data_IF_273004396166
#
_entry.id   IF_273004396166
#
_cell.length_a   1.000
_cell.length_b   1.000
_cell.length_c   1.000
_cell.angle_alpha   90.00
_cell.angle_beta   90.00
_cell.angle_gamma   90.00
#
_symmetry.space_group_name_H-M   'P 1'
#
loop_
_entity.id
_entity.type
_entity.pdbx_description
1 polymer ?
#
# COMPACT_ATOMS: atom_id res chain seq x y z
N UNK A 1 4.46 5.20 -1.51
CA UNK A 1 3.24 4.54 -0.81
C UNK A 1 3.38 4.09 0.52
N UNK A 2 2.21 4.30 1.06
CA UNK A 2 2.58 3.94 2.66
C UNK A 2 2.63 2.14 2.92
N UNK A 3 3.52 2.19 4.10
CA UNK A 3 3.57 0.65 4.11
C UNK A 3 2.63 0.01 4.67
N UNK A 4 2.18 -1.21 4.10
CA UNK A 4 1.23 -2.07 3.97
C UNK A 4 1.00 -2.65 5.70
N UNK A 5 2.41 -3.82 5.46
CA UNK A 5 3.03 -4.81 6.66
C UNK A 5 4.68 -4.20 6.96
N UNK A 6 4.80 -4.74 8.45
CA UNK A 6 5.62 -4.34 8.91
C UNK A 6 6.49 -5.90 8.93
N UNK A 7 7.70 -5.83 8.89
CA UNK A 7 9.02 -7.18 8.90
C UNK A 7 9.31 -7.03 10.16
N UNK A 8 8.57 -8.15 11.26
CA UNK A 8 9.06 -8.32 12.33
C UNK A 8 9.86 -9.25 12.43
N UNK A 9 11.16 -9.66 12.88
CA UNK A 9 11.92 -10.41 13.25
C UNK A 9 11.45 -11.82 14.26
N UNK A 10 11.38 -12.87 13.88
CA UNK A 10 10.67 -14.11 14.79
C UNK A 10 11.95 -14.03 16.02
N UNK A 11 13.11 -13.99 15.90
CA UNK A 11 14.66 -14.00 16.58
C UNK A 11 14.59 -13.12 17.82
N UNK A 12 14.22 -11.69 17.69
CA UNK A 12 13.37 -10.97 18.41
C UNK A 12 13.00 -11.61 19.80
N UNK A 13 12.26 -12.77 19.63
CA UNK A 13 11.74 -12.79 21.18
C UNK A 13 12.58 -14.21 21.90
N UNK A 14 14.00 -14.27 21.21
CA UNK A 14 15.02 -14.91 21.81
C UNK A 14 16.50 -14.27 22.18
N UNK A 15 15.75 -12.44 22.01
CA UNK A 15 16.91 -12.13 22.30
C UNK A 15 16.77 -11.53 24.27
N UNK A 16 18.02 -11.59 24.80
CA UNK A 16 18.25 -11.51 26.16
C UNK A 16 17.34 -10.10 26.50
N UNK A 17 17.90 -8.74 25.68
CA UNK A 17 17.76 -7.82 26.07
C UNK A 17 16.00 -6.92 26.05
N UNK A 18 15.89 -7.95 25.05
CA UNK A 18 13.58 -7.66 24.72
C UNK A 18 13.64 -8.31 25.56
N UNK A 19 13.86 -9.57 26.53
CA UNK A 19 12.99 -10.64 27.21
C UNK A 19 13.42 -10.09 28.36
N UNK A 20 14.11 -9.45 28.43
CA UNK A 20 14.18 -8.35 29.85
C UNK A 20 13.25 -7.14 30.12
N UNK A 21 12.55 -6.72 28.94
CA UNK A 21 11.75 -6.11 28.94
C UNK A 21 9.83 -6.01 29.77
N UNK A 22 9.29 -5.28 30.36
CA UNK A 22 8.40 -5.89 30.87
C UNK A 22 7.45 -5.95 29.21
N UNK A 23 6.08 -6.65 29.89
CA UNK A 23 5.07 -6.81 28.89
C UNK A 23 4.36 -5.49 28.27
N UNK A 24 4.26 -4.23 28.94
CA UNK A 24 3.85 -2.76 28.66
C UNK A 24 4.80 -2.48 27.57
N UNK A 25 6.20 -2.66 27.82
CA UNK A 25 7.15 -1.87 26.92
C UNK A 25 7.80 -2.67 25.69
N UNK A 26 7.59 -4.34 26.27
CA UNK A 26 7.36 -5.01 24.30
C UNK A 26 6.50 -4.77 24.23
N UNK A 27 5.15 -4.68 24.05
CA UNK A 27 3.80 -4.25 23.95
C UNK A 27 4.26 -2.75 23.17
N UNK A 28 4.70 -1.98 23.97
CA UNK A 28 4.65 -0.33 23.08
C UNK A 28 5.95 -0.40 22.15
N UNK A 29 6.70 -1.22 22.24
CA UNK A 29 7.62 -1.53 21.18
C UNK A 29 7.42 -2.13 19.45
N UNK A 30 6.33 -3.30 19.83
CA UNK A 30 5.94 -3.70 19.00
C UNK A 30 4.67 -2.78 17.82
N UNK A 31 3.73 -1.84 18.91
CA UNK A 31 3.24 -0.93 18.70
C UNK A 31 3.91 -0.19 17.51
N UNK A 32 4.84 0.47 18.35
CA UNK A 32 5.90 1.35 17.27
C UNK A 32 6.50 1.04 15.85
N UNK A 33 6.77 -0.57 15.76
CA UNK A 33 7.23 -1.24 14.66
C UNK A 33 6.11 -1.01 13.75
N UNK A 34 5.13 -0.93 13.79
CA UNK A 34 3.86 -1.34 13.03
C UNK A 34 3.12 0.01 12.82
N UNK A 35 3.46 1.27 13.53
CA UNK A 35 2.97 2.51 13.49
C UNK A 35 2.77 3.20 12.20
N UNK A 36 1.98 3.68 11.48
CA UNK A 36 1.83 3.86 10.12
C UNK A 36 2.05 5.17 9.71
N UNK A 37 3.23 5.80 10.96
CA UNK A 37 3.76 7.14 10.47
C UNK A 37 5.08 6.76 10.37
N UNK A 38 5.46 5.32 11.10
CA UNK A 38 7.08 5.26 10.88
C UNK A 38 7.37 5.40 9.51
N UNK A 39 8.53 6.54 9.59
CA UNK A 39 9.44 6.37 7.97
C UNK A 39 9.99 5.42 8.13
N UNK A 40 11.14 5.32 6.69
CA UNK A 40 12.61 4.54 6.79
C UNK A 40 13.68 4.53 7.23
N UNK A 41 13.22 5.93 8.20
CA UNK A 41 14.51 6.25 9.11
C UNK A 41 14.49 5.67 10.28
N UNK A 42 13.12 4.86 10.74
CA UNK A 42 12.98 4.85 11.84
C UNK A 42 12.27 5.81 12.74
N UNK A 43 11.69 6.58 12.37
CA UNK A 43 11.08 7.85 13.18
C UNK A 43 9.47 7.62 13.11
N UNK A 44 9.10 7.59 13.77
CA UNK A 44 7.30 7.89 13.91
C UNK A 44 7.18 9.20 15.11
N UNK A 45 5.70 9.87 14.65
CA UNK A 45 5.05 10.63 15.52
C UNK A 45 4.64 9.82 16.74
N UNK A 46 5.10 10.61 17.95
CA UNK A 46 5.11 10.44 19.28
C UNK A 46 3.54 10.91 19.91
N UNK A 47 2.61 10.45 19.56
CA UNK A 47 1.34 10.80 20.26
C UNK A 47 0.99 10.22 21.44
N UNK A 48 1.27 9.73 22.45
CA UNK A 48 0.76 8.85 23.68
C UNK A 48 -0.36 8.79 24.01
N UNK A 49 -1.22 9.56 24.12
CA UNK A 49 -3.11 9.79 24.05
C UNK A 49 -3.17 8.69 22.70
N UNK A 50 -3.41 9.56 21.52
CA UNK A 50 -3.39 8.25 20.33
C UNK A 50 -2.97 6.91 21.10
N UNK A 51 -1.49 6.68 21.09
CA UNK A 51 -0.71 5.31 21.28
C UNK A 51 -1.58 4.52 22.04
N UNK A 52 -2.19 5.11 23.40
CA UNK A 52 -2.81 4.57 24.39
C UNK A 52 -4.16 3.92 23.92
N UNK A 53 -4.77 5.13 22.78
CA UNK A 53 -6.37 4.40 22.47
C UNK A 53 -5.79 3.09 21.44
N UNK A 54 -5.05 3.23 21.11
CA UNK A 54 -4.78 1.84 20.71
C UNK A 54 -4.96 0.35 21.22
N UNK A 55 -4.94 0.53 22.83
CA UNK A 55 -4.88 -0.63 23.19
C UNK A 55 -6.09 -0.53 24.11
N UNK A 56 -6.71 -1.50 24.39
CA UNK A 56 -8.02 -1.37 25.86
C UNK A 56 -7.07 -1.15 27.22
N UNK A 57 -7.16 -0.30 27.75
CA UNK A 57 -6.87 -0.65 29.56
C UNK A 57 -5.81 0.73 29.18
N UNK A 58 -4.85 0.90 28.45
CA UNK A 58 -3.90 1.90 28.15
C UNK A 58 -4.17 3.07 28.59
N UNK A 59 -3.55 3.63 29.22
CA UNK A 59 -3.31 5.31 29.66
C UNK A 59 -2.14 5.92 29.11
N UNK A 60 -2.14 7.36 29.07
CA UNK A 60 -1.15 8.22 28.45
C UNK A 60 -0.13 8.00 29.29
N UNK A 61 0.07 7.84 30.40
CA UNK A 61 1.10 7.48 31.97
C UNK A 61 1.64 6.21 31.77
N UNK A 62 0.75 5.15 31.51
CA UNK A 62 1.22 3.68 30.86
C UNK A 62 2.17 3.37 29.96
N UNK A 63 2.24 4.38 28.83
CA UNK A 63 2.80 4.41 27.86
C UNK A 63 3.88 5.19 27.72
N UNK A 64 4.15 6.51 28.68
CA UNK A 64 4.96 6.96 28.71
C UNK A 64 6.30 6.26 29.64
N UNK A 65 5.28 5.77 30.91
CA UNK A 65 6.35 4.55 31.76
C UNK A 65 6.80 3.34 30.87
N UNK A 66 5.87 3.04 30.13
CA UNK A 66 6.66 1.80 29.29
C UNK A 66 8.00 2.52 28.41
N UNK A 67 8.30 3.92 27.86
CA UNK A 67 8.73 4.84 26.62
C UNK A 67 10.01 4.84 27.35
N UNK A 68 9.76 4.99 28.75
CA UNK A 68 10.83 5.28 29.94
C UNK A 68 11.85 3.63 30.08
N UNK A 69 10.87 2.76 29.96
CA UNK A 69 12.02 1.82 30.36
C UNK A 69 12.87 1.13 28.97
N UNK A 70 11.81 0.92 27.61
CA UNK A 70 12.33 1.11 26.11
C UNK A 70 13.61 1.81 26.04
N UNK A 71 13.47 3.09 26.38
CA UNK A 71 14.87 4.33 26.21
C UNK A 71 15.73 4.22 27.33
N UNK A 72 15.63 3.55 28.63
CA UNK A 72 16.82 3.35 29.42
C UNK A 72 17.15 2.38 28.90
N UNK A 73 16.40 1.02 28.59
CA UNK A 73 17.36 -0.26 27.87
C UNK A 73 17.88 0.50 26.47
N UNK A 74 17.46 1.11 25.83
CA UNK A 74 17.93 2.12 24.40
C UNK A 74 17.53 1.47 23.55
N UNK A 75 16.07 0.76 23.48
CA UNK A 75 15.58 0.15 22.25
C UNK A 75 14.80 1.45 21.14
N UNK A 76 14.27 2.48 22.17
CA UNK A 76 14.02 4.06 21.39
C UNK A 76 14.58 5.32 22.16
N UNK A 77 14.97 6.38 21.45
CA UNK A 77 14.51 7.35 22.19
C UNK A 77 13.40 8.34 21.42
N UNK A 78 12.70 9.15 22.86
CA UNK A 78 11.56 10.22 22.60
C UNK A 78 11.93 11.22 22.90
N UNK A 79 11.58 12.33 21.49
CA UNK A 79 11.92 13.41 21.98
C UNK A 79 10.27 14.26 21.95
N UNK A 80 10.25 14.62 23.18
CA UNK A 80 8.66 15.65 23.61
C UNK A 80 8.52 16.70 22.68
N UNK A 81 9.59 17.88 22.67
CA UNK A 81 9.64 19.02 22.44
C UNK A 81 9.12 18.83 20.86
N UNK A 82 9.72 17.98 19.76
CA UNK A 82 9.63 17.42 18.32
C UNK A 82 8.00 16.61 18.64
N UNK A 83 7.73 15.79 19.24
CA UNK A 83 6.80 15.48 19.03
C UNK A 83 6.90 13.77 18.50
N UNK A 84 8.57 13.65 18.31
CA UNK A 84 8.99 12.49 17.37
C UNK A 84 9.45 10.85 18.63
N UNK A 85 9.13 10.29 18.06
CA UNK A 85 9.84 8.98 18.52
C UNK A 85 11.08 8.03 17.42
N UNK A 86 11.90 7.88 18.00
CA UNK A 86 13.36 7.18 16.84
C UNK A 86 13.23 5.88 17.53
N UNK A 87 12.79 4.78 16.97
CA UNK A 87 13.55 2.65 16.92
C UNK A 87 14.76 3.12 16.63
N UNK A 88 16.11 2.84 17.40
CA UNK A 88 17.14 2.78 17.11
C UNK A 88 17.49 1.27 16.29
N UNK A 89 17.02 0.64 16.31
CA UNK A 89 17.58 -1.27 15.84
C UNK A 89 16.62 -1.28 14.14
N UNK A 90 15.48 -0.15 14.04
CA UNK A 90 15.00 -0.58 13.08
C UNK A 90 15.49 -0.55 11.73
N UNK A 91 16.45 -0.12 10.88
CA UNK A 91 17.06 0.16 9.74
C UNK A 91 17.53 -1.36 9.55
N UNK A 92 18.64 -1.08 10.65
CA UNK A 92 19.37 -2.63 10.79
C UNK A 92 18.56 -3.86 10.12
N UNK A 93 17.75 -3.98 10.91
CA UNK A 93 17.09 -5.49 10.93
C UNK A 93 15.64 -5.29 9.83
N UNK A 94 14.86 -3.99 9.64
CA UNK A 94 13.88 -4.03 8.26
C UNK A 94 13.83 -4.49 6.97
N UNK A 95 15.40 -4.59 6.75
CA UNK A 95 16.01 -5.06 4.67
C UNK A 95 16.02 -4.28 4.63
N UNK A 96 16.13 -2.96 4.56
CA UNK A 96 15.35 -1.60 3.68
C UNK A 96 17.23 -1.50 2.70
N UNK A 97 17.99 -1.78 3.79
CA UNK A 97 19.60 -1.26 3.06
C UNK A 97 19.93 -2.37 1.69
N UNK A 98 19.41 -3.41 2.20
CA UNK A 98 19.62 -4.46 0.88
C UNK A 98 19.30 -4.48 -0.36
N UNK A 99 17.93 -3.13 -0.42
CA UNK A 99 17.01 -2.76 -1.40
C UNK A 99 17.73 -1.76 -2.37
N UNK A 100 17.39 -1.79 -3.88
CA UNK A 100 18.08 -0.44 -4.36
C UNK A 100 17.54 1.11 -3.78
N UNK A 101 16.24 1.10 -3.85
CA UNK A 101 15.55 2.43 -3.85
C UNK A 101 15.35 2.63 -2.48
N UNK A 102 14.92 1.62 -1.23
CA UNK A 102 14.71 2.41 -0.22
C UNK A 102 15.40 3.50 0.80
N UNK A 103 17.42 2.71 0.52
CA UNK A 103 17.75 3.51 1.50
C UNK A 103 17.56 5.05 0.61
N UNK A 104 17.45 5.50 -0.53
CA UNK A 104 16.94 7.36 -0.81
C UNK A 104 15.97 7.45 0.01
N UNK A 105 14.61 6.78 -0.12
CA UNK A 105 13.88 6.90 0.81
C UNK A 105 14.21 7.31 2.25
N UNK A 106 14.63 6.47 2.98
CA UNK A 106 15.48 6.09 4.24
C UNK A 106 16.13 7.46 4.24
N UNK A 107 17.21 8.00 3.49
CA UNK A 107 17.85 9.59 3.23
C UNK A 107 17.07 10.67 2.80
N UNK A 108 15.71 10.45 2.37
CA UNK A 108 15.05 11.79 2.29
C UNK A 108 13.84 11.83 3.93
N UNK A 109 13.64 10.53 4.66
CA UNK A 109 12.93 10.51 5.74
C UNK A 109 13.91 11.25 6.52
N UNK A 110 15.61 11.01 6.15
CA UNK A 110 16.10 11.35 7.70
C UNK A 110 16.37 13.09 7.46
N UNK A 111 16.08 13.64 6.42
CA UNK A 111 15.72 15.04 6.03
C UNK A 111 14.77 15.83 6.66
N UNK A 112 13.48 15.08 7.12
CA UNK A 112 12.12 15.08 7.68
C UNK A 112 12.06 15.18 8.92
N UNK A 113 13.32 14.82 9.46
CA UNK A 113 13.56 14.50 10.84
C UNK A 113 13.48 16.05 11.46
N UNK A 114 12.92 15.91 12.68
CA UNK A 114 12.43 17.48 12.98
C UNK A 114 13.59 17.90 14.50
N UNK A 115 14.12 16.58 15.25
CA UNK A 115 14.36 16.56 16.00
C UNK A 115 16.16 16.49 15.94
N UNK A 116 16.82 17.63 16.37
CA UNK A 116 18.19 17.68 16.19
C UNK A 116 18.82 16.09 17.07
N UNK A 117 18.45 15.72 18.20
CA UNK A 117 19.12 14.59 19.24
C UNK A 117 18.84 13.19 18.29
N UNK A 118 17.67 13.36 17.79
CA UNK A 118 17.37 12.16 16.75
C UNK A 118 18.14 11.95 15.86
N UNK A 119 18.82 12.64 15.19
CA UNK A 119 19.53 12.97 13.58
C UNK A 119 20.92 12.54 14.16
N UNK A 120 21.44 13.11 15.41
CA UNK A 120 22.24 12.22 15.68
C UNK A 120 22.55 11.09 16.14
N UNK A 121 21.56 10.38 16.53
CA UNK A 121 21.62 9.10 17.05
C UNK A 121 21.23 8.46 15.71
N UNK A 122 20.84 8.53 14.80
CA UNK A 122 20.07 8.18 13.36
C UNK A 122 21.96 8.12 12.89
N UNK A 123 22.31 9.27 12.93
CA UNK A 123 24.06 8.98 12.19
C UNK A 123 24.47 8.01 12.52
N UNK A 124 25.00 8.04 13.91
CA UNK A 124 25.58 6.98 14.88
C UNK A 124 25.16 5.87 14.57
N UNK A 125 24.01 4.96 14.57
CA UNK A 125 23.41 3.84 13.99
C UNK A 125 24.01 3.74 12.69
N UNK A 126 23.79 4.65 11.50
CA UNK A 126 24.29 4.31 10.18
C UNK A 126 25.57 4.13 9.75
N UNK A 127 26.60 4.97 10.91
CA UNK A 127 27.77 4.90 10.53
C UNK A 127 28.01 3.13 11.40
N UNK A 128 27.80 3.39 11.99
CA UNK A 128 27.60 1.87 13.08
C UNK A 128 27.62 0.73 11.86
N UNK A 129 26.71 0.32 11.18
CA UNK A 129 25.88 -0.05 9.86
C UNK A 129 26.65 -0.66 8.96
N UNK A 130 27.34 0.85 8.57
CA UNK A 130 28.62 1.14 6.88
C UNK A 130 29.84 0.08 7.70
N UNK A 131 30.13 0.30 9.09
CA UNK A 131 31.16 -0.56 9.11
C UNK A 131 30.92 -2.35 9.28
N UNK A 132 29.57 -2.32 9.76
CA UNK A 132 29.62 -3.92 10.06
C UNK A 132 29.08 -4.48 8.47
N UNK A 133 28.63 -3.87 7.44
CA UNK A 133 28.34 -4.35 6.16
C UNK A 133 28.98 -3.11 4.99
N UNK A 134 29.97 -3.03 5.00
CA UNK A 134 30.65 -2.33 4.06
C UNK A 134 30.83 -1.88 2.48
N UNK A 135 30.17 -3.49 2.25
CA UNK A 135 30.19 -3.87 0.86
C UNK A 135 28.83 -3.82 0.04
N UNK A 136 27.86 -3.61 0.68
CA UNK A 136 26.30 -2.90 0.10
C UNK A 136 26.48 -1.96 -0.86
N UNK A 137 25.56 -2.55 -1.90
CA UNK A 137 25.67 -1.37 -2.48
C UNK A 137 25.20 -0.28 -2.32
N UNK A 138 24.04 0.30 -1.26
CA UNK A 138 23.47 1.38 -0.92
C UNK A 138 24.38 2.68 -0.76
N UNK A 139 25.97 2.31 -0.40
CA UNK A 139 26.67 3.13 0.10
C UNK A 139 27.39 3.55 -1.14
N UNK A 140 27.23 3.39 -1.97
CA UNK A 140 27.73 4.17 -3.69
C UNK A 140 26.74 5.45 -3.82
N UNK A 141 25.44 5.17 -3.07
CA UNK A 141 25.11 6.17 -3.03
C UNK A 141 24.98 7.52 -2.77
N UNK A 142 24.90 8.74 -3.25
CA UNK A 142 25.96 10.02 -2.94
C UNK A 142 24.90 10.67 -1.35
N UNK A 143 23.69 10.53 -1.98
CA UNK A 143 22.92 10.78 -0.60
C UNK A 143 23.30 10.23 0.81
N UNK A 144 22.78 8.65 0.62
CA UNK A 144 23.11 8.10 1.92
C UNK A 144 24.58 8.15 2.32
N UNK A 145 25.91 8.59 1.41
CA UNK A 145 27.17 8.71 1.60
C UNK A 145 27.26 10.36 2.40
N UNK A 146 26.62 11.31 1.98
CA UNK A 146 26.59 12.24 2.48
C UNK A 146 26.00 12.32 3.78
N UNK A 147 25.02 11.49 4.72
CA UNK A 147 24.89 11.18 5.81
C UNK A 147 25.92 10.50 6.57
N UNK A 148 26.55 9.99 6.18
CA UNK A 148 28.04 9.50 6.74
C UNK A 148 28.70 10.38 7.31
N UNK A 149 28.66 11.74 6.70
CA UNK A 149 29.43 12.93 7.41
C UNK A 149 28.79 13.72 7.93
N UNK A 150 27.55 13.75 8.45
CA UNK A 150 27.05 14.56 9.31
C UNK A 150 27.16 13.97 10.70
N UNK A 151 27.64 14.89 12.48
CA UNK A 151 27.61 15.13 13.17
C UNK A 151 27.07 13.80 13.68
N UNK A 152 27.25 12.90 14.87
CA UNK A 152 26.86 11.69 14.93
C UNK A 152 26.98 11.48 16.75
N UNK A 153 26.59 11.14 17.48
CA UNK A 153 26.46 10.92 18.62
C UNK A 153 25.59 9.03 19.24
N UNK A 154 26.38 8.11 20.14
CA UNK A 154 25.85 7.27 20.54
C UNK A 154 24.75 7.57 21.54
N UNK A 155 23.35 6.46 21.30
CA UNK A 155 21.91 6.93 21.98
C UNK A 155 22.86 6.25 23.29
N UNK A 156 23.73 5.04 23.56
CA UNK A 156 24.17 4.40 25.05
C UNK A 156 25.26 5.61 26.05
N UNK A 157 25.64 6.63 25.45
CA UNK A 157 26.55 7.81 25.97
C UNK A 157 24.96 8.51 26.30
N UNK A 158 23.95 8.71 25.94
CA UNK A 158 23.16 9.73 26.60
C UNK A 158 22.66 9.59 27.78
N UNK A 159 23.86 10.08 28.92
CA UNK A 159 23.12 10.34 30.64
C UNK A 159 21.87 10.49 30.74
N UNK A 160 20.79 9.84 30.32
CA UNK A 160 19.12 10.49 30.59
C UNK A 160 19.52 10.83 32.22
N UNK A 161 19.84 12.19 32.19
CA UNK A 161 20.07 12.87 33.70
C UNK A 161 18.63 13.92 33.89
N UNK A 162 17.32 12.82 33.99
CA UNK A 162 15.94 13.17 34.52
C UNK A 162 15.79 12.04 35.67
N UNK A 163 16.25 12.30 36.31
CA UNK A 163 16.29 10.86 37.57
C UNK A 163 15.20 10.55 37.76
N UNK A 164 15.18 9.69 37.32
CA UNK A 164 13.81 8.75 38.19
C UNK A 164 14.06 7.23 38.33
N UNK A 165 14.02 6.58 39.45
CA UNK A 165 14.89 5.67 40.12
C UNK A 165 14.28 3.99 39.00
N UNK A 166 14.92 3.06 39.27
CA UNK A 166 15.05 1.96 38.72
C UNK A 166 13.96 1.29 39.34
N UNK A 167 12.74 1.65 39.96
CA UNK A 167 11.72 0.66 40.87
C UNK A 167 10.48 0.65 40.41
N UNK A 168 10.19 1.21 38.88
CA UNK A 168 8.56 1.12 39.02
C UNK A 168 8.45 -0.08 38.48
N UNK A 169 8.73 -0.93 37.92
CA UNK A 169 8.65 -2.65 37.54
C UNK A 169 8.02 -3.50 38.01
N UNK A 170 7.76 -3.39 39.40
CA UNK A 170 7.22 -4.57 40.11
C UNK A 170 5.63 -4.29 40.62
N UNK A 171 5.22 -3.25 40.38
CA UNK A 171 4.01 -2.88 41.06
C UNK A 171 3.02 -3.12 39.88
N UNK A 172 2.85 -3.06 38.75
CA UNK A 172 2.58 -3.40 37.41
C UNK A 172 1.94 -4.86 36.82
N UNK A 173 2.36 -5.95 37.65
CA UNK A 173 2.21 -7.18 37.59
C UNK A 173 0.77 -7.59 38.83
N UNK A 174 0.96 -6.70 39.38
CA UNK A 174 -0.30 -6.91 40.45
C UNK A 174 -1.76 -6.70 39.98
N UNK A 175 -1.92 -5.28 39.18
CA UNK A 175 -3.17 -4.77 38.43
C UNK A 175 -3.68 -5.98 37.72
N UNK A 176 -2.44 -6.71 36.88
CA UNK A 176 -3.12 -7.39 35.76
C UNK A 176 -3.63 -9.22 36.16
N UNK A 177 -3.67 -9.15 37.39
CA UNK A 177 -4.05 -10.17 38.12
C UNK A 177 -5.52 -10.36 38.88
N UNK A 178 -5.79 -8.68 38.96
CA UNK A 178 -6.96 -8.43 40.17
C UNK A 178 -8.08 -9.01 39.24
N UNK A 179 -8.42 -8.90 37.76
CA UNK A 179 -9.48 -8.35 36.69
C UNK A 179 -9.59 -9.74 36.42
N UNK A 180 -9.60 -10.76 36.73
CA UNK A 180 -10.00 -11.79 36.46
C UNK A 180 -10.42 -12.99 37.71
N UNK A 181 -10.23 -12.82 38.84
CA UNK A 181 -10.30 -13.18 40.01
C UNK A 181 -11.72 -13.24 40.87
N UNK A 182 -12.74 -12.69 40.51
CA UNK A 182 -13.98 -12.13 41.25
C UNK A 182 -15.26 -12.68 40.29
N UNK A 183 -15.77 -13.48 40.19
CA UNK A 183 -16.86 -13.95 39.65
C UNK A 183 -16.84 -15.32 39.68
N UNK A 184 -17.94 -15.84 40.75
CA UNK A 184 -18.47 -17.45 41.15
C UNK A 184 -17.86 -18.15 41.52
N UNK A 185 -18.03 -17.89 42.96
CA UNK A 185 -17.91 -19.06 44.08
C UNK A 185 -19.45 -19.79 44.01
N UNK A 186 -19.80 -20.60 43.72
CA UNK A 186 -20.19 -21.76 44.50
C UNK A 186 -19.70 -23.31 44.54
N UNK A 187 -19.51 -24.21 45.22
CA UNK A 187 -19.01 -25.39 44.99
C UNK A 187 -20.36 -26.11 45.16
N UNK A 188 -19.95 -27.18 44.39
CA UNK A 188 -21.06 -28.47 45.01
C UNK A 188 -20.30 -29.94 44.49
N UNK A 189 -20.09 -30.73 45.04
CA UNK A 189 -18.95 -31.90 44.88
C UNK A 189 -19.36 -32.60 43.76
N UNK A 190 -18.34 -33.51 43.48
CA UNK A 190 -18.63 -34.59 41.91
C UNK A 190 -18.95 -36.02 43.13
N UNK A 191 -19.30 -37.10 42.61
CA UNK A 191 -18.88 -38.43 42.93
C UNK A 191 -18.40 -38.95 41.52
N UNK A 192 -17.73 -39.82 41.18
CA UNK A 192 -16.60 -40.66 40.50
C UNK A 192 -18.25 -42.05 40.22
N UNK A 193 -17.95 -41.92 38.72
CA UNK A 193 -18.28 -43.56 38.44
C UNK A 193 -17.90 -44.29 37.10
N UNK A 194 -16.68 -45.16 37.00
CA UNK A 194 -16.73 -46.14 36.17
C UNK A 194 -16.58 -46.31 34.80
N UNK A 195 -15.93 -46.88 34.33
CA UNK A 195 -15.30 -47.38 32.99
C UNK A 195 -16.54 -48.35 32.18
N UNK A 196 -16.45 -48.38 30.63
CA UNK A 196 -16.17 -49.48 29.73
C UNK A 196 -16.65 -49.43 28.46
N UNK A 197 -15.84 -49.56 27.72
CA UNK A 197 -15.83 -49.76 25.83
C UNK A 197 -16.66 -48.90 25.04
N UNK A 198 -16.24 -48.51 24.14
CA UNK A 198 -15.54 -48.77 22.37
C UNK A 198 -16.97 -48.80 21.66
N UNK A 199 -17.35 -47.49 21.00
CA UNK A 199 -17.38 -47.60 19.43
C UNK A 199 -16.76 -46.52 19.15
N UNK A 200 -15.91 -46.91 17.34
CA UNK A 200 -15.30 -46.32 16.20
C UNK A 200 -16.10 -45.20 15.66
N UNK A 201 -15.48 -44.38 15.03
CA UNK A 201 -15.41 -43.72 13.66
C UNK A 201 -15.22 -42.11 13.72
N UNK A 202 -14.62 -41.35 13.30
CA UNK A 202 -15.13 -40.58 12.46
C UNK A 202 -14.96 -38.68 13.05
N UNK A 203 -13.91 -38.10 12.17
CA UNK A 203 -13.77 -36.73 12.30
C UNK A 203 -14.23 -36.43 11.05
N UNK A 204 -15.08 -34.71 11.32
CA UNK A 204 -15.08 -33.76 10.34
C UNK A 204 -17.15 -33.70 9.74
N UNK A 205 -17.46 -32.60 9.75
CA UNK A 205 -17.90 -31.94 8.57
C UNK A 205 -17.81 -30.08 8.97
N UNK A 206 -17.09 -29.42 8.18
CA UNK A 206 -17.73 -27.79 8.45
C UNK A 206 -17.01 -27.11 7.24
N UNK A 207 -18.23 -27.39 5.95
CA UNK A 207 -18.05 -27.03 4.56
C UNK A 207 -19.39 -27.00 3.88
N UNK A 208 -19.67 -25.55 3.93
CA UNK A 208 -20.77 -25.33 2.88
C UNK A 208 -20.56 -23.48 2.76
N UNK A 209 -19.34 -23.10 1.77
CA UNK A 209 -19.40 -21.81 1.19
C UNK A 209 -18.82 -21.87 -0.28
N UNK A 210 -17.28 -22.48 -0.20
CA UNK A 210 -16.45 -22.76 -1.19
C UNK A 210 -16.28 -23.62 -2.64
N UNK A 211 -17.16 -24.54 -2.17
CA UNK A 211 -16.91 -25.51 -3.43
C UNK A 211 -18.40 -25.50 -4.51
N UNK A 212 -19.43 -24.70 -4.51
CA UNK A 212 -20.45 -24.55 -5.39
C UNK A 212 -20.22 -23.56 -6.53
N UNK A 213 -19.03 -22.70 -6.53
CA UNK A 213 -18.42 -21.59 -7.63
C UNK A 213 -17.51 -22.55 -8.44
N UNK A 214 -17.17 -23.64 -8.63
CA UNK A 214 -16.10 -24.28 -9.10
C UNK A 214 -16.47 -24.93 -10.67
N UNK A 215 -18.21 -24.88 -10.63
CA UNK A 215 -19.07 -25.60 -11.77
C UNK A 215 -19.66 -25.21 -12.11
N UNK A 216 -19.91 -23.56 -12.57
CA UNK A 216 -20.58 -22.61 -14.02
C UNK A 216 -19.40 -22.49 -14.78
N UNK A 217 -19.22 -22.73 -15.91
CA UNK A 217 -18.47 -22.25 -16.84
C UNK A 217 -18.63 -20.74 -17.29
N UNK A 218 -17.86 -19.83 -16.61
CA UNK A 218 -18.52 -18.46 -16.52
C UNK A 218 -17.81 -17.99 -18.11
N UNK A 219 -18.93 -18.23 -19.40
CA UNK A 219 -17.55 -17.85 -20.63
C UNK A 219 -17.35 -16.39 -21.11
N UNK A 220 -18.01 -15.40 -20.06
CA UNK A 220 -17.00 -13.84 -19.67
C UNK A 220 -15.81 -13.96 -19.32
N UNK A 221 -15.09 -15.02 -18.54
CA UNK A 221 -13.56 -15.59 -18.30
C UNK A 221 -13.00 -15.73 -18.88
N UNK A 222 -13.54 -16.29 -19.99
CA UNK A 222 -12.73 -17.56 -21.04
C UNK A 222 -11.95 -16.21 -22.36
N UNK A 223 -13.53 -15.45 -22.85
CA UNK A 223 -13.66 -14.10 -23.71
C UNK A 223 -12.34 -13.20 -23.23
N UNK A 224 -11.81 -13.00 -21.84
CA UNK A 224 -11.32 -12.16 -21.57
C UNK A 224 -9.86 -12.98 -22.16
N UNK A 225 -9.63 -13.84 -21.65
CA UNK A 225 -8.52 -14.78 -21.55
C UNK A 225 -8.05 -14.75 -23.09
N UNK A 226 -9.12 -15.46 -24.34
CA UNK A 226 -9.05 -15.42 -25.23
C UNK A 226 -8.22 -13.83 -25.71
N UNK A 227 -9.08 -12.51 -25.22
CA UNK A 227 -8.38 -11.57 -26.09
C UNK A 227 -7.39 -11.18 -25.41
N UNK A 228 -6.54 -11.35 -24.80
CA UNK A 228 -5.57 -11.19 -24.20
C UNK A 228 -4.44 -12.20 -24.85
N UNK A 229 -4.77 -12.98 -25.26
CA UNK A 229 -3.91 -14.14 -25.57
C UNK A 229 -3.53 -13.80 -26.94
N UNK A 230 -4.97 -13.35 -27.99
CA UNK A 230 -4.69 -13.12 -29.17
C UNK A 230 -3.89 -11.72 -29.27
N UNK A 231 -4.38 -11.15 -28.48
CA UNK A 231 -3.57 -9.11 -28.98
C UNK A 231 -1.80 -9.30 -28.45
N UNK A 232 -1.94 -10.24 -27.53
CA UNK A 232 -0.06 -10.36 -26.64
C UNK A 232 0.63 -11.44 -28.12
N UNK A 233 -0.48 -12.42 -28.97
CA UNK A 233 0.26 -12.83 -29.95
C UNK A 233 0.37 -12.40 -31.21
N UNK A 234 -0.87 -11.33 -31.49
CA UNK A 234 -0.33 -10.28 -32.68
C UNK A 234 0.38 -9.56 -32.32
N UNK A 235 1.00 -9.16 -31.06
CA UNK A 235 2.21 -8.17 -30.87
C UNK A 235 3.49 -8.78 -30.63
N UNK A 236 4.02 -10.41 -30.90
CA UNK A 236 4.98 -10.34 -31.32
C UNK A 236 5.58 -11.42 -30.66
N UNK A 237 5.01 -11.21 -28.98
CA UNK A 237 4.91 -11.98 -27.98
C UNK A 237 4.33 -13.78 -27.70
N UNK A 238 4.94 -14.75 -26.90
CA UNK A 238 4.61 -16.01 -26.69
C UNK A 238 3.29 -16.03 -25.95
N UNK A 239 2.14 -16.69 -26.65
CA UNK A 239 1.16 -16.95 -25.93
C UNK A 239 0.68 -17.28 -24.22
N UNK A 240 0.22 -16.41 -23.36
CA UNK A 240 0.26 -16.95 -21.64
C UNK A 240 -0.44 -18.07 -21.99
N UNK A 241 0.41 -18.93 -20.25
CA UNK A 241 -0.18 -20.29 -20.08
C UNK A 241 -1.20 -19.90 -19.56
N UNK A 242 -2.68 -20.69 -20.32
CA UNK A 242 -3.97 -20.51 -19.41
C UNK A 242 -3.69 -21.35 -18.27
N UNK A 243 -3.17 -21.07 -17.23
CA UNK A 243 -3.23 -21.51 -15.78
C UNK A 243 -4.64 -20.66 -15.02
N UNK A 244 -4.68 -21.41 -13.60
CA UNK A 244 -5.52 -21.52 -12.65
C UNK A 244 -5.06 -20.16 -12.23
N UNK A 245 -4.33 -19.85 -12.11
CA UNK A 245 -3.83 -18.43 -11.83
C UNK A 245 -4.66 -17.37 -12.91
N UNK A 246 -4.09 -17.39 -14.28
CA UNK A 246 -4.32 -16.90 -14.99
C UNK A 246 -6.42 -16.51 -15.17
N UNK A 247 -6.56 -17.40 -14.64
CA UNK A 247 -8.58 -17.89 -15.02
C UNK A 247 -8.86 -17.20 -13.33
N UNK A 248 -8.29 -17.11 -12.11
CA UNK A 248 -8.41 -17.06 -10.88
C UNK A 248 -8.51 -15.34 -11.09
N UNK A 249 -7.44 -14.88 -11.49
CA UNK A 249 -7.01 -13.29 -11.65
C UNK A 249 -8.44 -12.82 -12.46
N UNK A 250 -8.79 -13.22 -13.70
CA UNK A 250 -9.89 -12.75 -14.73
C UNK A 250 -11.24 -12.85 -13.71
N UNK A 251 -11.39 -13.62 -13.15
CA UNK A 251 -12.81 -14.20 -12.15
C UNK A 251 -12.28 -12.73 -11.17
N UNK A 252 -11.38 -12.72 -10.29
CA UNK A 252 -11.50 -11.88 -9.53
C UNK A 252 -11.52 -10.30 -9.66
N UNK A 253 -11.01 -9.68 -10.95
CA UNK A 253 -11.26 -8.91 -11.29
C UNK A 253 -13.15 -7.90 -11.63
N UNK A 254 -14.07 -9.15 -12.17
CA UNK A 254 -15.31 -8.91 -12.08
C UNK A 254 -15.97 -9.49 -11.24
N UNK A 255 -15.65 -10.21 -10.21
CA UNK A 255 -16.15 -10.69 -8.62
C UNK A 255 -15.83 -9.58 -7.42
N UNK A 256 -14.64 -9.64 -7.12
CA UNK A 256 -13.87 -8.92 -6.13
C UNK A 256 -13.46 -7.63 -6.16
N UNK A 257 -12.98 -7.01 -7.69
CA UNK A 257 -12.77 -5.40 -7.57
C UNK A 257 -13.38 -5.01 -8.64
N UNK A 258 -14.91 -5.93 -9.12
CA UNK A 258 -16.15 -4.88 -9.02
C UNK A 258 -16.02 -4.39 -10.90
N UNK A 259 -15.13 -4.87 -12.08
CA UNK A 259 -15.13 -4.18 -13.35
C UNK A 259 -15.72 -4.97 -13.96
N UNK A 260 -16.44 -4.09 -14.77
CA UNK A 260 -17.11 -4.77 -16.02
C UNK A 260 -16.80 -5.71 -17.07
N UNK A 261 -16.94 -5.74 -17.68
CA UNK A 261 -16.68 -7.15 -18.54
C UNK A 261 -16.43 -5.84 -19.91
N UNK A 262 -16.96 -5.16 -20.31
CA UNK A 262 -16.60 -4.19 -21.64
C UNK A 262 -15.39 -3.32 -20.40
N UNK A 263 -15.23 -2.93 -19.47
CA UNK A 263 -14.29 -2.25 -18.88
C UNK A 263 -12.85 -3.15 -18.96
N UNK A 264 -12.84 -4.31 -18.71
CA UNK A 264 -11.57 -4.74 -18.84
C UNK A 264 -11.17 -5.02 -20.20
N UNK A 265 -12.38 -5.31 -20.85
CA UNK A 265 -11.84 -5.22 -22.74
C UNK A 265 -10.79 -4.29 -23.18
N UNK A 266 -11.76 -3.39 -23.09
CA UNK A 266 -10.96 -1.53 -23.43
C UNK A 266 -9.33 -1.74 -22.67
N UNK A 267 -9.32 -2.12 -21.26
CA UNK A 267 -8.12 -1.85 -20.58
C UNK A 267 -7.08 -2.66 -21.45
N UNK A 268 -7.56 -4.31 -21.85
CA UNK A 268 -6.98 -5.06 -22.50
C UNK A 268 -6.20 -4.79 -24.06
N UNK A 269 -7.04 -4.17 -24.96
CA UNK A 269 -6.93 -3.13 -25.65
C UNK A 269 -5.82 -1.98 -25.33
N UNK A 270 -6.27 -1.03 -24.69
CA UNK A 270 -5.33 0.28 -24.69
C UNK A 270 -4.09 -0.46 -24.11
N UNK A 271 -3.67 -1.60 -22.94
CA UNK A 271 -2.76 -1.81 -22.45
C UNK A 271 -1.78 -2.63 -23.53
N UNK A 272 -2.16 -3.55 -24.59
CA UNK A 272 -1.69 -4.07 -25.47
C UNK A 272 -1.17 -3.18 -26.27
N UNK A 273 -1.90 -2.17 -26.56
CA UNK A 273 -1.35 -1.21 -28.20
C UNK A 273 -0.32 0.13 -28.11
N UNK A 274 -0.07 0.19 -25.64
CA UNK A 274 0.63 1.07 -25.29
C UNK A 274 2.18 0.63 -25.77
N UNK A 275 2.93 0.89 -25.93
CA UNK A 275 4.48 0.66 -26.54
C UNK A 275 5.29 0.39 -25.28
N UNK A 276 4.66 1.35 -23.70
CA UNK A 276 5.72 0.81 -22.03
C UNK A 276 4.90 -0.37 -21.65
N UNK A 277 3.31 -0.15 -22.05
CA UNK A 277 2.50 -1.33 -21.13
C UNK A 277 2.70 -2.66 -22.18
N UNK A 278 2.77 -2.90 -22.93
CA UNK A 278 2.57 -4.25 -24.36
C UNK A 278 3.56 -4.90 -23.85
N UNK A 279 5.01 -4.33 -23.67
CA UNK A 279 6.21 -5.57 -22.92
C UNK A 279 6.08 -6.16 -21.37
N UNK A 280 5.00 -5.07 -20.73
CA UNK A 280 4.94 -5.47 -19.06
C UNK A 280 3.79 -6.40 -18.92
N UNK A 281 2.54 -6.29 -19.74
CA UNK A 281 1.34 -7.17 -19.32
C UNK A 281 1.49 -7.75 -20.60
N UNK A 282 2.20 -8.94 -19.72
CA UNK A 282 2.24 -10.70 -20.62
C UNK A 282 1.79 -11.72 -20.03
N UNK A 283 0.24 -11.36 -19.35
CA UNK A 283 -0.75 -12.37 -19.06
C UNK A 283 -1.74 -11.64 -17.90
N UNK A 284 -2.70 -12.25 -17.60
CA UNK A 284 -3.97 -11.91 -17.17
C UNK A 284 -4.00 -11.59 -15.21
N UNK A 285 -2.82 -12.35 -14.64
CA UNK A 285 -2.42 -11.87 -13.56
C UNK A 285 -1.88 -10.89 -13.72
N UNK A 286 -1.23 -10.42 -14.69
CA UNK A 286 -0.25 -8.91 -14.54
C UNK A 286 -0.95 -8.17 -14.96
N UNK A 287 -2.06 -8.05 -15.71
CA UNK A 287 -2.96 -6.70 -16.31
C UNK A 287 -3.40 -6.46 -14.26
N UNK A 288 -4.49 -7.63 -13.85
CA UNK A 288 -4.98 -7.39 -12.46
C UNK A 288 -3.36 -6.65 -11.59
N UNK A 289 -2.94 -7.42 -11.68
CA UNK A 289 -1.59 -6.29 -10.95
C UNK A 289 -1.81 -4.80 -11.04
N UNK A 290 -1.70 -4.50 -12.18
CA UNK A 290 -1.34 -3.62 -12.63
C UNK A 290 -2.26 -2.65 -13.29
N UNK A 291 -3.95 -2.98 -12.59
CA UNK A 291 -4.92 -2.30 -13.30
C UNK A 291 -5.31 -1.06 -12.82
N UNK A 292 -4.78 -0.96 -11.41
CA UNK A 292 -4.57 0.49 -10.75
C UNK A 292 -3.97 1.46 -11.32
N UNK A 293 -2.99 1.10 -11.87
CA UNK A 293 -1.76 1.88 -12.38
C UNK A 293 -2.40 1.86 -14.12
N UNK A 294 -2.44 0.93 -14.94
CA UNK A 294 -3.25 1.13 -15.99
C UNK A 294 -4.16 2.29 -16.27
N UNK A 295 -5.34 2.10 -14.96
CA UNK A 295 -6.44 3.21 -15.09
C UNK A 295 -6.19 4.90 -14.45
N UNK A 296 -4.73 4.71 -14.04
CA UNK A 296 -4.46 5.88 -13.42
C UNK A 296 -3.24 6.68 -15.11
N UNK A 297 -3.01 5.77 -15.62
CA UNK A 297 -2.22 6.51 -16.90
C UNK A 297 -3.28 6.48 -18.07
N UNK A 298 -4.38 5.24 -18.17
CA UNK A 298 -5.34 5.48 -19.39
C UNK A 298 -6.33 7.15 -19.24
N UNK A 299 -6.25 7.44 -17.72
CA UNK A 299 -6.92 8.82 -17.36
C UNK A 299 -5.73 10.07 -17.48
N UNK A 300 -4.44 9.55 -17.12
CA UNK A 300 -3.57 10.91 -17.60
C UNK A 300 -2.87 10.87 -18.94
N UNK A 301 -3.71 10.65 -19.62
CA UNK A 301 -3.60 10.13 -20.96
C UNK A 301 -4.93 10.46 -21.74
N UNK A 302 -6.07 11.00 -20.94
CA UNK A 302 -7.18 11.42 -21.26
C UNK A 302 -7.10 12.77 -20.84
N UNK A 303 -6.29 12.97 -19.61
CA UNK A 303 -6.26 14.52 -19.54
C UNK A 303 -5.06 15.21 -19.84
N UNK A 304 -3.84 14.65 -20.18
CA UNK A 304 -3.28 15.40 -21.04
C UNK A 304 -3.79 15.61 -22.78
N UNK A 305 -3.82 16.41 -23.45
CA UNK A 305 -3.65 16.45 -24.75
C UNK A 305 -2.59 15.53 -25.25
N UNK A 306 -2.56 14.91 -26.00
CA UNK A 306 -1.33 14.65 -26.89
C UNK A 306 -0.96 15.42 -28.06
N UNK A 307 -0.27 16.00 -27.84
CA UNK A 307 0.59 16.97 -28.70
C UNK A 307 1.36 16.13 -29.62
N UNK A 308 0.91 15.18 -30.94
CA UNK A 308 1.06 14.74 -31.90
C UNK A 308 0.26 13.88 -32.33
N UNK A 309 -1.04 14.17 -33.08
CA UNK A 309 -0.95 13.31 -34.17
C UNK A 309 -1.87 14.19 -34.99
N UNK A 310 -1.17 15.37 -36.06
CA UNK A 310 -1.68 15.96 -36.84
C UNK A 310 -2.70 17.46 -36.59
N UNK A 311 -2.48 18.32 -36.28
CA UNK A 311 -2.42 19.61 -36.20
C UNK A 311 -4.29 20.38 -36.16
N UNK A 312 -5.12 19.22 -35.54
CA UNK A 312 -6.37 19.42 -35.43
C UNK A 312 -6.74 19.65 -34.05
N UNK A 313 -7.34 21.70 -34.21
CA UNK A 313 -7.98 22.06 -33.11
C UNK A 313 -9.17 20.93 -32.36
N UNK A 314 -8.44 21.35 -30.97
CA UNK A 314 -9.35 20.46 -29.96
C UNK A 314 -10.80 21.12 -29.76
N UNK A 315 -12.19 21.08 -30.70
CA UNK A 315 -12.73 22.17 -30.26
C UNK A 315 -13.80 21.60 -29.08
N UNK A 316 -13.50 20.47 -28.56
CA UNK A 316 -14.46 20.42 -27.03
C UNK A 316 -13.41 20.99 -25.97
N UNK A 317 -12.28 20.73 -26.38
CA UNK A 317 -11.42 21.91 -25.47
C UNK A 317 -11.76 23.27 -25.52
N UNK A 318 -12.12 23.80 -26.30
CA UNK A 318 -12.22 25.29 -26.69
C UNK A 318 -13.63 25.63 -26.70
N UNK A 319 -14.68 25.02 -26.81
CA UNK A 319 -15.61 25.15 -26.75
C UNK A 319 -16.76 24.78 -26.11
N UNK A 320 -16.40 23.50 -25.23
CA UNK A 320 -16.64 22.89 -24.29
C UNK A 320 -17.69 21.71 -25.41
N UNK A 321 -17.90 20.16 -23.91
CA UNK A 321 -18.97 19.11 -24.69
C UNK A 321 -19.82 19.41 -25.92
N UNK A 322 -19.73 18.77 -26.86
CA UNK A 322 -20.98 19.33 -27.74
C UNK A 322 -22.00 18.61 -27.34
N UNK A 323 -23.69 19.29 -27.36
CA UNK A 323 -24.72 18.75 -26.79
C UNK A 323 -25.52 18.89 -28.09
N UNK A 324 -25.36 19.20 -29.06
CA UNK A 324 -26.03 18.68 -30.28
C UNK A 324 -26.86 17.60 -30.61
N UNK A 325 -28.01 17.83 -31.14
CA UNK A 325 -28.48 16.57 -31.43
C UNK A 325 -29.06 16.60 -32.86
N UNK A 326 -29.22 15.34 -33.74
CA UNK A 326 -29.18 15.02 -34.99
C UNK A 326 -31.04 15.40 -34.97
N UNK A 327 -31.59 16.63 -36.01
CA UNK A 327 -32.89 16.41 -36.03
C UNK A 327 -33.51 15.26 -37.33
N UNK A 328 -34.75 15.18 -37.23
CA UNK A 328 -35.47 14.09 -37.37
C UNK A 328 -35.59 14.83 -39.34
N UNK A 329 -35.31 13.46 -39.99
CA UNK A 329 -35.06 13.28 -41.53
C UNK A 329 -36.47 13.60 -42.46
N UNK A 330 -36.11 14.21 -43.36
CA UNK A 330 -37.32 14.27 -44.38
C UNK A 330 -38.09 13.23 -44.77
N UNK A 331 -39.59 13.35 -44.62
CA UNK A 331 -40.20 12.39 -45.41
C UNK A 331 -40.25 11.89 -46.20
N UNK A 332 -40.23 10.43 -46.45
CA UNK A 332 -40.05 9.69 -47.93
C UNK A 332 -38.40 9.57 -48.68
N UNK A 333 -37.78 9.30 -47.48
CA UNK A 333 -36.42 8.82 -48.07
C UNK A 333 -36.11 7.46 -47.44
N UNK A 334 -35.48 6.62 -48.58
CA UNK A 334 -35.15 5.24 -48.46
C UNK A 334 -34.28 5.22 -47.43
N UNK A 335 -33.98 4.07 -46.33
CA UNK A 335 -32.85 3.68 -45.54
C UNK A 335 -31.58 4.13 -45.79
N UNK A 336 -31.05 3.58 -47.52
CA UNK A 336 -29.83 4.63 -47.90
C UNK A 336 -29.78 5.86 -47.39
N UNK A 337 -30.41 6.68 -48.21
CA UNK A 337 -30.55 8.11 -48.46
C UNK A 337 -30.61 9.02 -47.05
N UNK A 338 -31.68 7.87 -46.24
CA UNK A 338 -31.75 8.82 -44.61
C UNK A 338 -30.39 8.66 -44.01
N UNK A 339 -29.71 7.74 -44.19
CA UNK A 339 -28.13 7.64 -43.86
C UNK A 339 -27.60 8.27 -44.48
N UNK A 340 -27.49 8.16 -45.39
CA UNK A 340 -26.60 9.51 -46.19
C UNK A 340 -26.60 10.84 -45.68
N UNK A 341 -27.80 10.88 -45.51
CA UNK A 341 -28.46 11.92 -45.09
C UNK A 341 -27.78 12.60 -43.09
N UNK A 342 -28.12 11.58 -42.72
CA UNK A 342 -27.86 11.84 -41.15
C UNK A 342 -26.21 12.42 -41.35
N UNK A 343 -25.64 11.55 -42.31
CA UNK A 343 -24.46 11.43 -42.37
C UNK A 343 -23.53 13.17 -42.60
N UNK A 344 -24.39 13.71 -43.76
CA UNK A 344 -23.99 14.55 -44.16
C UNK A 344 -24.43 16.04 -43.12
N UNK A 345 -25.31 15.67 -42.36
CA UNK A 345 -25.83 16.56 -41.08
C UNK A 345 -24.93 16.80 -40.10
N UNK A 346 -24.25 15.55 -39.93
CA UNK A 346 -22.93 15.26 -38.79
C UNK A 346 -21.85 15.97 -39.09
N UNK A 347 -21.58 16.21 -40.73
CA UNK A 347 -20.39 16.30 -41.55
C UNK A 347 -20.58 17.81 -41.17
N UNK A 348 -21.39 18.32 -41.73
CA UNK A 348 -22.18 19.82 -41.32
C UNK A 348 -21.76 20.57 -40.24
N UNK A 349 -22.31 19.96 -39.21
CA UNK A 349 -22.15 20.54 -37.64
C UNK A 349 -20.67 20.61 -36.97
N UNK A 350 -19.96 19.01 -37.19
CA UNK A 350 -18.50 19.23 -37.31
C UNK A 350 -17.74 20.72 -37.74
N UNK A 351 -17.17 20.64 -38.84
CA UNK A 351 -17.32 21.73 -39.99
C UNK A 351 -17.70 22.84 -39.17
N UNK A 352 -18.98 23.71 -38.95
CA UNK A 352 -19.17 24.66 -38.05
C UNK A 352 -18.71 24.79 -36.77
N UNK A 353 -18.48 23.39 -36.07
CA UNK A 353 -18.05 23.70 -34.58
C UNK A 353 -16.52 23.60 -35.13
N UNK A 354 -15.47 23.46 -35.62
CA UNK A 354 -14.26 23.69 -36.01
C UNK A 354 -14.22 25.07 -36.38
N UNK A 355 -15.13 25.38 -37.11
CA UNK A 355 -14.71 26.91 -37.50
C UNK A 355 -15.04 27.90 -36.78
N UNK A 356 -15.78 27.84 -35.61
CA UNK A 356 -15.97 28.21 -34.50
C UNK A 356 -14.90 28.53 -33.22
N UNK A 357 -14.59 27.08 -33.54
CA UNK A 357 -13.25 26.97 -32.28
C UNK A 357 -11.92 27.96 -33.31
N UNK A 358 -11.55 28.11 -34.14
CA UNK A 358 -10.82 28.65 -35.00
C UNK A 358 -11.08 30.25 -34.64
N UNK A 359 -12.27 30.57 -34.62
CA UNK A 359 -12.17 32.28 -34.49
C UNK A 359 -12.25 32.52 -33.15
N UNK A 360 -12.57 31.59 -32.12
CA UNK A 360 -12.49 31.39 -30.42
C UNK A 360 -10.91 31.68 -30.32
N UNK A 361 -9.87 30.82 -30.49
CA UNK A 361 -8.31 31.33 -30.66
C UNK A 361 -7.84 32.21 -31.13
N UNK A 362 -8.16 32.74 -32.63
CA UNK A 362 -7.58 34.11 -33.10
C UNK A 362 -8.31 35.36 -32.16
N UNK A 363 -9.34 35.48 -31.75
CA UNK A 363 -9.56 36.43 -31.50
C UNK A 363 -8.97 36.58 -29.78
N UNK A 364 -8.45 35.38 -28.88
CA UNK A 364 -7.49 35.28 -27.90
C UNK A 364 -6.57 35.89 -27.93
N UNK A 365 -5.86 36.21 -29.31
CA UNK A 365 -4.41 36.54 -29.15
C UNK A 365 -4.06 38.65 -29.34
N UNK A 366 -5.65 38.81 -29.89
CA UNK A 366 -5.52 39.98 -30.06
C UNK A 366 -5.53 41.22 -28.94
N UNK A 367 -5.75 40.70 -27.76
CA UNK A 367 -6.09 41.34 -26.44
C UNK A 367 -4.87 41.52 -25.45
#
# INVERSE_FOLDING_TARGET
MPRERANLRVDMLADDDFRGLSVPAQHLYMILMIHPTLSYAGVADWRKGRIAGMSSGATSESVNAAARELQTEHFIYVDEESEEVFVRSFVRHDGLLKQHRLPISMANDYAAISSPKIRTYFVHELKRLHEEIPNEKCWENDRVRKLLQAPSKDMKTATHADGYAKGYGKAYAEGYATTFAESSGDATRCPTTTATTTATSSKEDKTFSSEIAEAIPRPDVEQLLDLLENLIFENGFKKPSRNKANTSAARLLIDRDGYTVPQIEWMIRWATNDEFWRKNILSMSKLRDKFPQLLAKADVNRSKPQAGFNGEIDVDAVLGLDTWVLGDPPSGLSIPEEAAWKKAQVDTHRKDRLNLARKRLEGTNAA
#
